data_IF_692418427930
#
_entry.id   IF_692418427930
#
_cell.length_a   1.000
_cell.length_b   1.000
_cell.length_c   1.000
_cell.angle_alpha   90.00
_cell.angle_beta   90.00
_cell.angle_gamma   90.00
#
_symmetry.space_group_name_H-M   'P 1'
#
loop_
_entity.id
_entity.type
_entity.pdbx_description
1 polymer ?
#
# COMPACT_ATOMS: atom_id res chain seq x y z
N UNK A 1 62.81 35.45 7.32
CA UNK A 1 62.18 36.42 7.83
C UNK A 1 61.27 36.96 6.51
N UNK A 2 60.40 35.81 6.61
CA UNK A 2 58.67 36.37 6.23
C UNK A 2 57.95 36.30 7.05
N UNK A 3 56.73 36.87 7.14
CA UNK A 3 55.48 36.70 8.19
C UNK A 3 54.77 35.84 7.12
N UNK A 4 53.85 34.76 8.13
CA UNK A 4 52.63 34.53 7.58
C UNK A 4 51.88 34.95 8.28
N UNK A 5 50.44 36.00 7.41
CA UNK A 5 49.53 36.24 7.71
C UNK A 5 48.03 35.37 8.05
N UNK A 6 47.80 35.80 8.89
CA UNK A 6 46.70 34.62 9.52
C UNK A 6 45.54 35.31 8.82
N UNK A 7 44.58 34.74 7.87
CA UNK A 7 43.33 34.97 7.62
C UNK A 7 42.47 34.03 8.09
N UNK A 8 41.34 34.42 9.05
CA UNK A 8 39.95 33.57 9.19
C UNK A 8 39.30 33.43 8.27
N UNK A 9 38.89 32.23 7.94
CA UNK A 9 37.30 31.89 6.78
C UNK A 9 35.97 32.56 7.24
N UNK A 10 35.97 33.22 6.75
CA UNK A 10 34.33 34.11 6.63
C UNK A 10 33.24 32.99 6.48
N UNK A 11 32.28 32.51 7.43
CA UNK A 11 31.52 31.79 6.95
C UNK A 11 29.96 32.69 6.56
N UNK A 12 30.41 32.36 5.04
CA UNK A 12 28.76 33.40 4.67
C UNK A 12 27.48 32.39 4.35
N UNK A 13 26.64 32.88 5.43
CA UNK A 13 25.43 32.43 5.56
C UNK A 13 24.20 32.18 4.59
N UNK A 14 24.35 31.26 3.82
CA UNK A 14 23.17 30.84 2.76
C UNK A 14 22.13 31.65 2.94
N UNK A 15 21.18 32.60 2.59
CA UNK A 15 19.88 32.76 3.06
C UNK A 15 18.88 31.66 2.28
N UNK A 16 17.89 30.78 2.50
CA UNK A 16 16.77 30.08 2.12
C UNK A 16 15.83 31.15 1.18
N UNK A 17 15.95 30.29 -0.26
CA UNK A 17 14.87 31.35 -0.68
C UNK A 17 13.45 31.43 -0.33
N UNK A 18 13.25 32.71 0.20
CA UNK A 18 11.33 32.58 0.23
C UNK A 18 10.89 32.29 -1.35
N UNK A 19 9.92 31.72 -0.66
CA UNK A 19 8.88 30.76 -2.15
C UNK A 19 7.54 31.80 -1.99
N UNK A 20 7.79 32.62 -3.45
CA UNK A 20 6.54 33.12 -3.62
C UNK A 20 5.64 32.28 -4.06
N UNK A 21 4.18 32.82 -3.47
CA UNK A 21 2.75 32.22 -4.17
C UNK A 21 2.47 32.93 -5.15
N UNK A 22 2.49 32.68 -6.52
CA UNK A 22 2.43 33.47 -7.65
C UNK A 22 0.72 32.89 -7.54
N UNK A 23 -0.11 34.45 -7.70
CA UNK A 23 -1.89 34.51 -7.47
C UNK A 23 -2.20 34.47 -8.50
N UNK A 24 -3.76 34.09 -8.45
CA UNK A 24 -4.99 34.00 -9.52
C UNK A 24 -4.44 34.43 -11.46
N UNK A 25 -4.41 33.38 -12.03
CA UNK A 25 -4.43 34.07 -13.30
C UNK A 25 -6.07 33.88 -13.47
N UNK A 26 -6.44 35.10 -14.49
CA UNK A 26 -7.90 35.55 -14.38
C UNK A 26 -8.04 35.35 -16.04
N UNK A 27 -9.08 34.47 -15.92
CA UNK A 27 -9.62 34.03 -17.01
C UNK A 27 -10.28 34.84 -18.00
N UNK A 28 -9.61 35.75 -19.17
CA UNK A 28 -10.52 36.24 -20.22
C UNK A 28 -10.24 35.73 -21.55
N UNK A 29 -11.40 35.39 -21.74
CA UNK A 29 -11.94 35.30 -23.28
C UNK A 29 -10.87 34.25 -24.42
N UNK A 30 -11.65 33.32 -24.45
CA UNK A 30 -11.64 32.44 -25.50
C UNK A 30 -13.61 31.90 -26.34
N UNK A 31 -13.83 31.78 -27.41
CA UNK A 31 -15.31 31.58 -27.69
C UNK A 31 -15.59 30.13 -27.82
N UNK A 32 -17.22 29.68 -27.38
CA UNK A 32 -17.53 28.86 -27.40
C UNK A 32 -18.05 28.45 -28.52
N UNK A 33 -17.56 27.13 -28.84
CA UNK A 33 -18.18 26.27 -29.62
C UNK A 33 -19.42 25.60 -28.66
N UNK A 34 -20.09 25.32 -29.75
CA UNK A 34 -21.76 25.02 -29.55
C UNK A 34 -22.17 24.13 -28.45
N UNK A 35 -22.79 24.31 -27.86
CA UNK A 35 -23.24 22.95 -26.85
C UNK A 35 -24.90 22.67 -27.24
N UNK A 36 -25.37 21.25 -26.74
CA UNK A 36 -26.25 20.60 -27.17
C UNK A 36 -27.00 20.52 -25.91
N UNK A 37 -28.23 20.65 -25.83
CA UNK A 37 -29.24 20.89 -24.37
C UNK A 37 -29.30 19.87 -23.39
N UNK A 38 -29.66 20.20 -22.14
CA UNK A 38 -30.35 19.39 -21.41
C UNK A 38 -29.75 18.14 -20.38
N UNK A 39 -29.23 17.73 -19.44
CA UNK A 39 -29.71 17.72 -17.77
C UNK A 39 -29.47 19.21 -17.05
N UNK A 40 -30.37 19.72 -16.49
CA UNK A 40 -30.49 20.65 -15.24
C UNK A 40 -30.05 19.80 -14.16
N UNK A 41 -28.93 19.92 -13.52
CA UNK A 41 -28.88 19.39 -11.46
C UNK A 41 -29.82 20.41 -11.02
N UNK A 42 -30.24 20.25 -10.20
CA UNK A 42 -30.97 21.16 -9.26
C UNK A 42 -30.14 22.13 -8.37
N UNK A 43 -29.98 23.15 -8.38
CA UNK A 43 -29.45 24.16 -7.60
C UNK A 43 -29.39 23.65 -6.05
N UNK A 44 -28.93 23.42 -5.29
CA UNK A 44 -28.96 23.13 -3.92
C UNK A 44 -28.53 24.92 -2.99
N UNK A 45 -29.41 25.22 -2.63
CA UNK A 45 -29.27 26.70 -1.98
C UNK A 45 -28.30 25.86 -0.56
N UNK A 46 -27.29 26.38 -0.41
CA UNK A 46 -26.55 26.06 1.09
C UNK A 46 -26.58 27.38 1.84
N UNK A 47 -27.84 27.74 3.00
CA UNK A 47 -27.87 28.17 4.22
C UNK A 47 -26.21 28.10 5.07
N UNK A 48 -25.79 29.11 5.10
CA UNK A 48 -24.63 29.32 5.63
C UNK A 48 -24.67 28.94 7.53
N UNK A 49 -25.95 28.82 8.02
CA UNK A 49 -26.31 29.27 9.12
C UNK A 49 -26.32 27.68 10.10
N UNK A 50 -26.60 26.76 9.21
CA UNK A 50 -26.31 25.36 9.91
C UNK A 50 -25.10 25.15 10.75
N UNK A 51 -25.15 24.98 12.29
CA UNK A 51 -24.29 24.48 13.03
C UNK A 51 -24.16 22.85 12.53
N UNK A 52 -23.51 22.32 11.98
CA UNK A 52 -23.76 20.64 11.90
C UNK A 52 -23.13 20.20 13.55
N UNK A 53 -23.77 19.79 14.47
CA UNK A 53 -23.47 18.55 15.33
C UNK A 53 -22.85 17.57 15.47
N UNK A 54 -21.74 17.09 15.92
CA UNK A 54 -20.74 16.05 15.49
C UNK A 54 -22.17 14.73 15.61
N UNK A 55 -23.12 14.98 16.20
CA UNK A 55 -24.31 13.45 16.00
C UNK A 55 -24.95 13.67 14.66
N UNK A 56 -25.35 14.24 13.92
CA UNK A 56 -26.06 14.25 12.76
C UNK A 56 -25.30 13.38 11.57
N UNK A 57 -23.99 12.92 11.88
CA UNK A 57 -22.85 11.84 11.26
C UNK A 57 -23.06 10.54 11.25
N UNK A 58 -24.21 10.28 11.89
CA UNK A 58 -24.75 8.74 11.84
C UNK A 58 -25.82 8.57 10.59
N UNK A 59 -25.44 8.30 9.82
CA UNK A 59 -25.65 7.67 8.76
C UNK A 59 -25.51 6.35 8.80
N UNK A 60 -26.33 5.41 8.34
CA UNK A 60 -26.82 4.15 8.71
C UNK A 60 -25.24 3.37 8.31
N UNK A 61 -25.58 2.86 9.73
CA UNK A 61 -23.69 1.84 9.65
C UNK A 61 -23.08 1.51 8.95
N UNK A 62 -22.15 2.47 9.25
CA UNK A 62 -20.78 2.39 9.08
C UNK A 62 -19.85 1.30 9.79
N UNK A 63 -19.64 -0.32 8.79
CA UNK A 63 -19.31 -0.83 8.95
C UNK A 63 -17.90 -0.74 9.70
N UNK A 64 -17.70 -0.79 11.49
CA UNK A 64 -16.82 -0.55 11.89
C UNK A 64 -15.27 -1.83 11.84
N UNK A 65 -14.12 -1.56 11.33
CA UNK A 65 -13.09 -2.32 11.24
C UNK A 65 -12.98 -3.72 12.12
N UNK A 66 -14.23 -3.96 13.72
CA UNK A 66 -14.14 -4.48 13.98
C UNK A 66 -15.17 -5.51 13.86
N UNK A 67 -16.11 -5.18 13.06
CA UNK A 67 -17.40 -5.67 12.60
C UNK A 67 -16.87 -6.83 11.23
N UNK A 68 -16.34 -6.21 10.27
CA UNK A 68 -16.00 -6.76 9.63
C UNK A 68 -15.19 -8.47 9.78
N UNK A 69 -13.87 -8.51 11.05
CA UNK A 69 -13.06 -8.85 11.47
C UNK A 69 -13.83 -9.95 12.28
N UNK A 70 -15.31 -9.42 12.95
CA UNK A 70 -15.90 -10.41 14.04
C UNK A 70 -17.23 -11.23 12.85
N UNK A 71 -17.63 -10.51 11.90
CA UNK A 71 -18.87 -11.21 11.24
C UNK A 71 -18.12 -12.37 10.68
N UNK A 72 -16.82 -12.68 10.33
CA UNK A 72 -16.33 -14.37 9.52
C UNK A 72 -15.92 -15.10 11.39
N UNK A 73 -15.89 -14.49 12.29
CA UNK A 73 -16.08 -15.48 13.33
C UNK A 73 -17.88 -16.34 14.15
N UNK A 74 -18.84 -16.10 13.49
CA UNK A 74 -20.09 -16.37 13.13
C UNK A 74 -21.08 -17.39 12.91
N UNK A 75 -20.35 -17.98 11.68
CA UNK A 75 -21.18 -18.71 10.84
C UNK A 75 -20.14 -20.53 11.27
N UNK A 76 -21.39 -21.34 12.40
CA UNK A 76 -20.62 -22.40 12.28
C UNK A 76 -21.04 -22.80 13.61
N UNK A 77 -22.31 -23.36 13.93
CA UNK A 77 -22.73 -24.78 14.69
C UNK A 77 -23.17 -24.12 15.78
N UNK A 78 -24.77 -24.19 15.76
CA UNK A 78 -26.01 -24.86 16.88
C UNK A 78 -25.99 -26.27 16.53
N UNK A 79 -25.66 -27.35 17.13
CA UNK A 79 -26.52 -28.67 17.28
C UNK A 79 -25.83 -29.44 18.43
N UNK A 80 -26.59 -29.77 19.61
CA UNK A 80 -26.62 -31.05 20.13
C UNK A 80 -25.29 -31.61 21.07
N UNK A 81 -25.02 -31.20 22.17
CA UNK A 81 -24.76 -32.22 23.10
C UNK A 81 -25.23 -33.64 23.42
N UNK A 82 -24.20 -34.62 23.73
CA UNK A 82 -24.28 -35.68 24.93
C UNK A 82 -23.60 -35.60 25.69
N UNK A 83 -23.63 -35.21 27.07
CA UNK A 83 -22.25 -35.14 27.96
C UNK A 83 -21.42 -36.34 27.86
N UNK A 84 -20.46 -36.50 27.58
CA UNK A 84 -19.24 -37.90 28.49
C UNK A 84 -18.55 -36.37 29.13
N UNK A 85 -18.12 -37.29 30.56
CA UNK A 85 -17.35 -36.95 31.47
C UNK A 85 -16.17 -38.02 31.26
N UNK A 86 -15.13 -36.80 30.75
CA UNK A 86 -13.56 -37.61 30.78
C UNK A 86 -12.82 -37.04 30.36
N UNK A 87 -11.62 -36.81 31.36
CA UNK A 87 -9.92 -36.48 31.35
C UNK A 87 -9.61 -35.19 30.77
N UNK A 88 -9.12 -34.66 31.72
CA UNK A 88 -8.42 -33.22 31.38
C UNK A 88 -7.48 -33.21 29.92
N UNK A 89 -7.44 -33.21 29.03
CA UNK A 89 -6.29 -32.86 27.87
C UNK A 89 -6.82 -31.02 28.23
N UNK A 90 -5.22 -30.31 28.45
CA UNK A 90 -5.24 -29.61 27.82
C UNK A 90 -5.62 -28.62 26.92
N UNK A 91 -6.79 -28.34 26.34
CA UNK A 91 -6.95 -27.61 25.02
C UNK A 91 -5.95 -26.62 25.26
N UNK A 92 -5.82 -26.67 24.28
CA UNK A 92 -4.49 -25.19 23.34
C UNK A 92 -6.09 -24.79 23.18
N UNK A 93 -6.40 -23.54 23.68
CA UNK A 93 -7.26 -22.51 22.94
C UNK A 93 -6.49 -22.18 22.02
N UNK A 94 -7.29 -21.97 20.94
CA UNK A 94 -6.61 -21.96 19.77
C UNK A 94 -7.58 -19.93 19.39
N UNK A 95 -6.33 -18.91 20.48
CA UNK A 95 -7.32 -17.75 20.49
C UNK A 95 -7.21 -17.80 18.93
N UNK A 96 -8.21 -16.99 18.27
CA UNK A 96 -8.35 -16.41 17.10
C UNK A 96 -7.23 -15.03 16.96
N UNK A 97 -6.02 -15.45 16.25
CA UNK A 97 -5.43 -14.34 16.60
C UNK A 97 -6.06 -13.24 15.54
N UNK A 98 -6.34 -11.97 16.34
CA UNK A 98 -6.19 -11.05 14.98
C UNK A 98 -4.95 -10.55 14.75
N UNK A 99 -5.35 -10.13 13.22
CA UNK A 99 -3.72 -9.99 12.51
C UNK A 99 -3.33 -8.84 13.36
N UNK A 100 -2.31 -7.86 13.23
CA UNK A 100 -1.60 -7.21 13.67
C UNK A 100 -1.85 -6.07 13.13
N UNK A 101 -2.49 -4.66 13.35
CA UNK A 101 -2.83 -3.72 13.60
C UNK A 101 -1.61 -2.63 12.46
N UNK A 102 -0.30 -3.06 12.62
CA UNK A 102 0.84 -2.01 12.15
C UNK A 102 1.93 -3.00 12.20
N UNK A 103 2.80 -1.87 11.40
CA UNK A 103 4.65 -2.74 11.07
C UNK A 103 4.99 -3.37 12.47
N UNK A 104 4.94 -1.87 13.43
CA UNK A 104 5.32 -2.07 14.81
C UNK A 104 4.95 -3.16 15.52
N UNK A 105 3.78 -3.41 15.60
CA UNK A 105 3.33 -4.57 16.18
C UNK A 105 3.86 -6.12 15.94
N UNK A 106 3.83 -6.23 14.32
CA UNK A 106 3.51 -7.21 13.92
C UNK A 106 5.22 -7.75 14.01
N UNK A 107 6.22 -6.54 14.05
CA UNK A 107 8.10 -6.12 14.60
C UNK A 107 8.25 -6.97 15.61
N UNK A 108 6.94 -6.60 16.59
CA UNK A 108 7.12 -7.03 18.33
C UNK A 108 6.88 -8.47 18.65
N UNK A 109 5.45 -8.86 17.69
CA UNK A 109 5.38 -10.48 17.86
C UNK A 109 5.86 -10.74 17.26
N UNK A 110 6.80 -11.12 16.40
CA UNK A 110 7.70 -11.79 15.52
C UNK A 110 9.01 -12.19 16.23
N UNK A 111 9.36 -10.93 17.07
CA UNK A 111 10.55 -10.74 18.14
C UNK A 111 10.03 -11.88 20.00
N UNK A 112 9.11 -11.44 19.77
CA UNK A 112 8.30 -12.23 21.37
C UNK A 112 8.06 -13.65 21.18
N UNK A 113 8.50 -14.38 19.77
CA UNK A 113 7.81 -15.26 19.42
C UNK A 113 6.74 -15.58 19.22
N UNK A 114 5.27 -14.77 19.68
CA UNK A 114 4.21 -14.95 20.20
C UNK A 114 3.55 -15.73 18.34
N UNK A 115 4.15 -15.63 17.17
CA UNK A 115 3.60 -16.12 16.39
C UNK A 115 5.40 -16.17 14.91
N UNK A 116 5.80 -17.10 14.70
CA UNK A 116 6.82 -17.08 13.05
C UNK A 116 6.04 -16.31 12.22
N UNK A 117 7.36 -15.86 11.31
CA UNK A 117 6.86 -14.89 10.15
C UNK A 117 6.03 -16.25 9.35
N UNK A 118 6.09 -17.21 9.52
CA UNK A 118 5.37 -18.15 8.21
C UNK A 118 3.56 -18.32 8.85
N UNK A 119 3.76 -18.06 10.27
CA UNK A 119 2.00 -18.02 10.76
C UNK A 119 1.88 -16.82 10.57
N UNK A 120 2.78 -15.63 10.43
CA UNK A 120 1.75 -14.56 10.26
C UNK A 120 1.70 -14.48 8.53
N UNK A 121 2.21 -15.29 7.84
CA UNK A 121 2.43 -15.07 5.99
C UNK A 121 0.77 -16.17 6.04
N UNK A 122 0.98 -16.88 6.53
CA UNK A 122 -0.29 -17.67 6.49
C UNK A 122 -1.47 -17.22 6.74
N UNK A 123 -1.24 -17.02 7.81
CA UNK A 123 -2.46 -16.03 8.39
C UNK A 123 -3.31 -14.93 6.99
N UNK A 124 -1.99 -13.93 6.94
CA UNK A 124 -2.50 -13.42 5.77
C UNK A 124 -2.81 -13.66 4.49
N UNK A 125 -2.27 -15.09 3.94
CA UNK A 125 -2.80 -15.37 2.75
C UNK A 125 -4.47 -16.18 2.49
N UNK A 126 -4.45 -16.20 4.03
CA UNK A 126 -6.10 -16.98 4.15
C UNK A 126 -6.81 -15.83 4.31
N UNK A 127 -6.34 -14.84 4.44
CA UNK A 127 -7.45 -13.49 5.01
C UNK A 127 -7.46 -12.51 3.22
N UNK A 128 -6.60 -13.30 2.12
CA UNK A 128 -6.31 -12.99 0.99
C UNK A 128 -7.22 -13.37 0.23
N UNK A 129 -7.37 -15.21 0.46
CA UNK A 129 -8.51 -15.96 -0.14
C UNK A 129 -9.75 -16.31 -0.12
N UNK A 130 -9.97 -15.49 1.17
CA UNK A 130 -11.01 -15.12 1.30
C UNK A 130 -11.90 -13.89 0.90
N UNK A 131 -11.28 -12.62 0.92
CA UNK A 131 -11.52 -11.32 0.35
C UNK A 131 -11.28 -11.24 -0.99
N UNK A 132 -10.17 -11.87 -1.72
CA UNK A 132 -10.00 -11.07 -3.07
C UNK A 132 -11.17 -11.40 -4.11
N UNK A 133 -11.76 -12.58 -4.00
CA UNK A 133 -13.05 -12.25 -4.96
C UNK A 133 -14.00 -11.65 -4.82
N UNK A 134 -13.98 -10.59 -3.43
CA UNK A 134 -14.84 -9.73 -3.36
C UNK A 134 -13.93 -8.35 -4.00
N UNK A 135 -12.94 -7.96 -3.72
CA UNK A 135 -12.23 -6.77 -3.46
C UNK A 135 -11.53 -6.70 -4.89
N UNK A 136 -10.83 -7.87 -5.48
CA UNK A 136 -10.08 -7.93 -6.74
C UNK A 136 -9.25 -7.08 -6.59
N UNK A 137 -8.39 -7.18 -5.26
CA UNK A 137 -7.33 -6.36 -5.00
C UNK A 137 -5.68 -6.71 -5.47
N UNK A 138 -5.54 -8.26 -5.91
CA UNK A 138 -4.51 -9.06 -5.94
C UNK A 138 -4.56 -9.32 -7.80
N UNK A 139 -3.79 -9.44 -8.58
CA UNK A 139 -3.54 -9.89 -9.69
C UNK A 139 -2.88 -11.09 -9.88
N UNK A 140 -1.94 -11.06 -9.17
CA UNK A 140 -1.38 -12.50 -8.72
C UNK A 140 -0.78 -12.35 -7.39
N UNK A 141 -1.23 -13.92 -6.99
CA UNK A 141 -0.73 -14.11 -5.51
C UNK A 141 0.79 -14.99 -5.28
N UNK A 142 1.69 -14.56 -4.70
CA UNK A 142 2.46 -15.44 -4.46
C UNK A 142 2.44 -16.50 -3.27
N UNK A 143 1.56 -17.20 -3.22
CA UNK A 143 1.36 -18.18 -1.69
C UNK A 143 2.76 -18.56 -1.47
N UNK A 144 2.94 -19.57 -2.20
CA UNK A 144 4.37 -20.64 -2.10
C UNK A 144 5.43 -19.83 -1.98
N UNK A 145 5.80 -18.66 -2.84
CA UNK A 145 6.90 -17.84 -2.74
C UNK A 145 7.29 -17.48 -1.41
N UNK A 146 5.91 -16.96 -1.09
CA UNK A 146 6.18 -16.17 -0.23
C UNK A 146 6.03 -16.97 1.69
N UNK A 147 5.40 -18.07 1.35
CA UNK A 147 5.96 -19.17 2.86
C UNK A 147 7.27 -19.15 2.59
N UNK A 148 7.95 -19.58 1.63
CA UNK A 148 9.33 -19.87 1.72
C UNK A 148 10.52 -19.10 2.16
N UNK A 149 9.80 -17.58 1.56
CA UNK A 149 10.59 -16.39 1.91
C UNK A 149 10.32 -16.44 3.92
N UNK A 150 9.18 -16.59 4.12
CA UNK A 150 8.93 -16.73 5.86
C UNK A 150 9.87 -17.46 6.43
N UNK A 151 10.02 -18.96 5.72
CA UNK A 151 10.48 -19.58 6.58
C UNK A 151 12.06 -19.50 6.51
N UNK A 152 13.06 -18.79 5.76
CA UNK A 152 14.22 -18.53 5.46
C UNK A 152 14.64 -17.32 6.44
N UNK A 153 12.98 -16.69 6.78
CA UNK A 153 13.39 -15.29 7.44
C UNK A 153 13.78 -15.58 8.99
N UNK A 154 12.53 -16.81 9.27
CA UNK A 154 12.32 -17.61 10.82
C UNK A 154 13.65 -18.09 10.77
N UNK A 155 14.15 -19.11 10.16
CA UNK A 155 15.61 -19.35 9.98
C UNK A 155 16.51 -18.26 10.47
N UNK A 156 16.78 -17.11 10.01
CA UNK A 156 17.45 -15.89 10.13
C UNK A 156 17.25 -15.49 11.68
N UNK A 157 15.56 -15.20 12.16
CA UNK A 157 15.38 -14.69 12.98
C UNK A 157 16.19 -16.06 14.05
N UNK A 158 16.03 -17.13 14.75
CA UNK A 158 16.37 -18.15 15.33
C UNK A 158 17.95 -18.33 15.21
N UNK A 159 18.83 -18.04 14.28
CA UNK A 159 20.31 -17.84 14.10
C UNK A 159 21.14 -16.41 14.88
N UNK A 160 19.91 -15.21 15.24
CA UNK A 160 20.19 -13.97 15.52
C UNK A 160 20.21 -13.17 14.23
N UNK A 161 20.02 -13.37 13.33
CA UNK A 161 20.04 -12.25 12.43
C UNK A 161 19.05 -11.68 12.30
N UNK A 162 19.00 -10.50 13.03
CA UNK A 162 17.24 -9.52 12.77
C UNK A 162 17.48 -8.52 11.35
N UNK A 163 17.08 -8.14 10.50
CA UNK A 163 17.56 -7.49 9.31
C UNK A 163 16.76 -5.97 9.94
N UNK A 164 16.25 -5.74 10.99
CA UNK A 164 15.58 -4.91 11.57
C UNK A 164 13.70 -4.50 11.27
N UNK A 165 12.84 -3.79 11.96
CA UNK A 165 11.78 -3.41 11.68
C UNK A 165 10.84 -3.75 10.69
N UNK A 166 11.53 -4.33 9.33
CA UNK A 166 10.43 -4.90 8.35
C UNK A 166 11.10 -6.07 7.95
N UNK A 167 11.75 -7.08 8.69
CA UNK A 167 12.24 -8.77 8.75
C UNK A 167 10.58 -9.43 9.12
N UNK A 168 10.68 -9.95 8.57
CA UNK A 168 9.27 -11.34 8.21
C UNK A 168 7.89 -10.60 8.21
N UNK A 169 7.91 -9.09 7.58
CA UNK A 169 6.73 -8.10 7.37
C UNK A 169 5.77 -8.23 6.12
N UNK A 170 4.53 -9.18 6.08
CA UNK A 170 3.87 -9.31 4.94
C UNK A 170 3.84 -7.80 4.66
N UNK A 171 4.06 -7.70 2.77
CA UNK A 171 3.90 -6.76 2.46
C UNK A 171 3.15 -6.97 0.71
N UNK A 172 3.16 -6.15 0.02
CA UNK A 172 2.68 -6.36 -1.35
C UNK A 172 2.97 -5.19 -2.51
N UNK A 173 3.67 -5.63 -3.94
CA UNK A 173 3.67 -4.83 -4.68
C UNK A 173 3.20 -4.28 -5.80
N UNK A 174 2.95 -3.13 -6.25
CA UNK A 174 1.89 -2.49 -7.41
C UNK A 174 2.35 -3.34 -8.43
N UNK A 175 1.54 -3.76 -9.39
CA UNK A 175 1.93 -4.62 -10.43
C UNK A 175 2.84 -4.25 -11.74
N UNK A 176 3.13 -2.89 -11.50
CA UNK A 176 4.42 -2.29 -12.37
C UNK A 176 5.56 -2.33 -11.99
N UNK A 177 5.78 -2.88 -10.71
CA UNK A 177 7.55 -3.26 -9.96
C UNK A 177 7.94 -4.81 -10.40
N UNK A 178 9.16 -4.65 -11.43
CA UNK A 178 9.74 -5.69 -12.15
C UNK A 178 10.02 -6.96 -10.66
N UNK A 179 9.57 -8.13 -10.39
CA UNK A 179 9.81 -9.22 -9.60
C UNK A 179 10.00 -10.27 -10.10
N UNK A 180 11.49 -10.57 -10.05
CA UNK A 180 11.86 -11.79 -10.51
C UNK A 180 11.11 -13.24 -10.19
N UNK A 181 11.00 -13.79 -11.34
CA UNK A 181 10.25 -15.15 -11.79
C UNK A 181 9.08 -14.73 -11.16
N UNK A 182 8.16 -13.19 -11.36
CA UNK A 182 6.98 -13.86 -10.59
C UNK A 182 6.18 -12.68 -11.69
N UNK A 183 5.07 -13.08 -12.37
CA UNK A 183 4.13 -12.74 -13.56
C UNK A 183 3.80 -10.94 -12.77
N UNK A 184 4.53 -9.88 -14.20
CA UNK A 184 4.33 -8.75 -13.58
C UNK A 184 3.85 -8.12 -14.96
N UNK A 185 1.94 -7.80 -14.81
CA UNK A 185 1.78 -7.44 -16.15
C UNK A 185 1.40 -6.53 -16.19
N UNK A 186 2.08 -4.97 -15.74
CA UNK A 186 1.25 -4.13 -15.72
C UNK A 186 0.38 -3.74 -15.77
N UNK A 187 -0.75 -4.36 -15.45
CA UNK A 187 -2.55 -4.60 -15.14
C UNK A 187 -2.88 -4.26 -17.14
N UNK A 188 -1.82 -5.11 -18.02
CA UNK A 188 -2.59 -4.93 -18.96
C UNK A 188 -2.34 -6.46 -19.83
N UNK A 189 -3.48 -6.83 -20.55
CA UNK A 189 -3.11 -7.75 -21.40
C UNK A 189 -1.93 -8.67 -22.43
N UNK A 190 -1.29 -6.68 -22.89
CA UNK A 190 0.13 -7.12 -23.70
C UNK A 190 0.98 -7.85 -22.94
N UNK A 191 0.89 -7.78 -21.13
CA UNK A 191 2.19 -8.55 -20.39
C UNK A 191 1.41 -9.12 -19.83
N UNK A 192 0.05 -9.80 -20.17
CA UNK A 192 -0.42 -11.30 -19.51
C UNK A 192 0.19 -12.27 -19.00
N UNK A 193 1.10 -12.56 -19.41
CA UNK A 193 2.54 -13.51 -19.26
C UNK A 193 4.09 -13.48 -19.09
N UNK A 194 3.78 -11.82 -18.89
CA UNK A 194 5.42 -11.55 -19.06
C UNK A 194 5.89 -11.93 -17.45
N UNK A 195 7.04 -12.48 -17.32
CA UNK A 195 7.69 -12.61 -16.10
C UNK A 195 9.19 -12.05 -16.23
N UNK A 196 9.55 -10.99 -15.03
CA UNK A 196 11.09 -10.33 -14.99
C UNK A 196 11.44 -11.87 -14.98
N UNK A 197 13.02 -11.38 -15.40
CA UNK A 197 14.22 -11.87 -14.93
C UNK A 197 15.07 -11.09 -14.06
N UNK A 198 15.02 -10.01 -13.67
CA UNK A 198 15.66 -9.45 -12.49
C UNK A 198 14.07 -8.38 -11.47
N UNK A 199 15.07 -7.78 -10.32
CA UNK A 199 13.92 -7.53 -9.01
C UNK A 199 14.10 -5.65 -10.15
N UNK A 200 12.82 -5.18 -9.61
CA UNK A 200 13.37 -3.39 -9.40
C UNK A 200 14.28 -3.53 -8.49
N UNK A 201 14.63 -2.29 -8.26
CA UNK A 201 15.44 -1.95 -7.22
C UNK A 201 15.16 -1.62 -6.02
N UNK A 202 13.95 -1.46 -5.71
CA UNK A 202 13.17 -1.27 -4.81
C UNK A 202 12.84 -2.79 -4.24
N UNK A 203 12.59 -3.57 -4.94
CA UNK A 203 12.05 -4.93 -4.83
C UNK A 203 13.07 -5.68 -4.04
N UNK A 204 14.23 -5.32 -4.52
CA UNK A 204 15.35 -5.52 -4.29
C UNK A 204 15.78 -5.28 -2.55
N UNK A 205 15.37 -3.83 -2.45
CA UNK A 205 15.71 -3.41 -1.40
C UNK A 205 14.67 -3.85 -0.23
N UNK A 206 13.41 -3.79 -0.65
CA UNK A 206 12.79 -4.07 0.14
C UNK A 206 12.87 -5.75 0.98
N UNK A 207 13.43 -6.94 -0.10
CA UNK A 207 13.69 -8.07 0.59
C UNK A 207 14.61 -8.15 1.04
N UNK A 208 16.13 -7.59 0.70
CA UNK A 208 16.73 -7.30 1.66
C UNK A 208 16.85 -6.29 2.82
N UNK A 209 16.00 -5.97 3.25
CA UNK A 209 15.10 -5.59 4.67
C UNK A 209 14.28 -6.76 5.13
N UNK A 210 14.03 -7.73 4.53
CA UNK A 210 13.27 -9.23 5.06
C UNK A 210 11.85 -8.98 5.32
N UNK A 211 11.20 -8.36 4.42
CA UNK A 211 9.85 -8.20 4.35
C UNK A 211 9.76 -9.84 2.97
N UNK A 212 8.16 -10.06 3.51
CA UNK A 212 7.63 -11.00 2.51
C UNK A 212 7.05 -10.58 1.65
N UNK A 213 7.05 -10.87 0.43
CA UNK A 213 5.66 -10.56 -0.61
C UNK A 213 4.85 -11.69 -0.57
N UNK A 214 3.59 -10.84 -0.78
CA UNK A 214 2.64 -11.69 -0.84
C UNK A 214 1.80 -11.75 -2.32
N UNK A 215 2.58 -10.98 -3.31
CA UNK A 215 2.14 -10.77 -4.47
C UNK A 215 2.00 -9.25 -5.42
N UNK A 216 1.20 -9.58 -6.27
CA UNK A 216 1.19 -7.88 -7.70
C UNK A 216 0.05 -7.68 -7.19
N UNK A 217 -0.19 -6.11 -7.12
CA UNK A 217 -1.36 -6.00 -6.64
C UNK A 217 -2.05 -4.90 -7.76
N UNK A 218 -3.64 -5.27 -7.65
CA UNK A 218 -4.19 -4.48 -8.77
C UNK A 218 -4.12 -3.30 -8.90
N UNK A 219 -4.02 -2.76 -10.70
CA UNK A 219 -3.96 -1.59 -11.38
C UNK A 219 -4.47 -0.74 -12.03
N UNK A 220 -4.90 0.32 -12.36
CA UNK A 220 -5.60 0.70 -14.00
C UNK A 220 -3.89 0.14 -15.03
N UNK A 221 -4.58 -0.25 -15.73
CA UNK A 221 -3.68 -0.15 -17.07
C UNK A 221 -2.68 0.47 -17.47
N UNK A 222 -1.47 0.64 -17.64
CA UNK A 222 -0.18 0.99 -17.68
C UNK A 222 -0.09 2.43 -16.73
N UNK A 223 -0.46 2.13 -15.67
CA UNK A 223 -1.07 2.92 -14.38
C UNK A 223 -1.80 4.24 -15.00
N UNK A 224 -2.97 4.36 -16.15
CA UNK A 224 -3.02 5.14 -16.83
C UNK A 224 -4.69 5.08 -16.11
N UNK A 225 -4.68 6.30 -14.97
CA UNK A 225 -6.21 6.27 -14.53
C UNK A 225 -6.22 6.15 -12.61
N UNK A 226 -7.38 6.42 -12.59
CA UNK A 226 -7.66 7.29 -10.78
C UNK A 226 -8.30 6.14 -10.31
N UNK A 227 -9.36 5.55 -11.13
CA UNK A 227 -10.61 4.44 -10.41
C UNK A 227 -10.56 3.01 -10.21
N UNK A 228 -9.07 2.54 -10.22
CA UNK A 228 -9.39 1.10 -10.39
C UNK A 228 -9.89 0.13 -11.16
N UNK A 229 -10.32 0.67 -12.26
CA UNK A 229 -10.90 -0.01 -13.33
C UNK A 229 -9.90 -0.62 -14.20
N UNK A 230 -10.23 -1.68 -14.67
CA UNK A 230 -9.65 -2.39 -15.38
C UNK A 230 -10.22 -3.17 -16.48
N UNK A 231 -10.14 -3.38 -17.85
CA UNK A 231 -10.86 -4.09 -18.94
C UNK A 231 -10.41 -5.58 -18.89
N UNK A 232 -9.17 -5.75 -18.39
CA UNK A 232 -8.68 -7.13 -18.42
C UNK A 232 -9.08 -7.80 -17.19
N UNK A 233 -8.68 -7.22 -16.68
CA UNK A 233 -8.55 -7.98 -14.79
C UNK A 233 -9.45 -7.37 -14.39
N UNK A 234 -10.60 -6.90 -14.49
CA UNK A 234 -11.80 -6.21 -13.57
C UNK A 234 -11.17 -5.41 -13.19
N UNK A 235 -12.69 -4.87 -12.17
CA UNK A 235 -11.97 -3.67 -11.41
C UNK A 235 -12.09 -3.96 -10.11
N UNK A 236 -11.33 -3.39 -8.99
CA UNK A 236 -11.22 -3.55 -8.00
C UNK A 236 -11.85 -2.74 -7.45
N UNK A 237 -12.44 -3.30 -5.66
CA UNK A 237 -13.23 -2.50 -5.24
C UNK A 237 -12.91 -1.72 -3.76
N UNK A 238 -13.38 -0.98 -3.34
CA UNK A 238 -13.46 -0.12 -2.24
C UNK A 238 -13.31 -1.13 -0.94
N UNK A 239 -12.84 -1.56 0.01
CA UNK A 239 -13.12 -2.40 1.00
C UNK A 239 -14.30 -1.66 2.03
N UNK A 240 -14.32 -0.20 1.93
CA UNK A 240 -15.61 0.41 3.02
C UNK A 240 -16.93 0.21 2.69
N UNK A 241 -17.37 -0.02 1.13
CA UNK A 241 -17.87 -0.16 0.08
C UNK A 241 -17.66 -0.44 -1.09
N UNK A 242 -18.19 -1.74 -1.62
CA UNK A 242 -17.66 -2.66 -2.86
C UNK A 242 -18.18 -1.75 -4.30
N UNK A 243 -19.27 -0.79 -4.01
CA UNK A 243 -19.97 -0.31 -4.87
C UNK A 243 -18.76 0.98 -5.61
N UNK A 244 -17.89 0.74 -4.73
CA UNK A 244 -17.11 2.04 -5.12
C UNK A 244 -15.89 2.20 -5.06
N UNK A 245 -15.08 2.43 -5.89
CA UNK A 245 -13.55 2.37 -6.45
C UNK A 245 -12.79 2.94 -5.33
N UNK A 246 -12.02 2.00 -5.30
CA UNK A 246 -10.52 2.72 -4.36
C UNK A 246 -9.75 3.14 -4.61
N UNK A 247 -10.07 4.09 -6.14
CA UNK A 247 -8.96 4.92 -6.28
C UNK A 247 -7.96 4.19 -7.36
N UNK A 248 -6.93 4.80 -7.86
CA UNK A 248 -5.96 4.48 -8.62
C UNK A 248 -4.80 5.36 -8.99
N UNK A 249 -3.90 4.97 -9.63
CA UNK A 249 -3.57 3.72 -10.57
C UNK A 249 -3.28 2.68 -8.80
N UNK A 250 -2.77 2.94 -7.83
CA UNK A 250 -2.23 1.83 -7.08
C UNK A 250 -3.60 0.86 -6.56
N UNK A 251 -4.45 0.64 -7.38
CA UNK A 251 -5.68 0.60 -6.35
C UNK A 251 -6.08 -1.08 -5.63
N UNK A 252 -5.10 -1.68 -5.88
CA UNK A 252 -5.22 -3.31 -5.32
C UNK A 252 -4.68 -2.48 -4.04
N UNK A 253 -3.21 -2.26 -3.82
CA UNK A 253 -2.42 -2.06 -2.78
C UNK A 253 -2.74 -1.16 -1.83
N UNK A 254 -4.23 -0.21 -2.34
CA UNK A 254 -4.98 0.89 -1.10
C UNK A 254 -6.02 -0.17 -0.54
N UNK A 255 -6.67 -0.74 -1.62
CA UNK A 255 -7.64 -1.46 -1.27
C UNK A 255 -7.38 -2.82 -0.44
N UNK A 256 -5.99 -3.38 -0.58
CA UNK A 256 -5.56 -4.40 0.07
C UNK A 256 -5.07 -4.10 1.77
N UNK A 257 -4.06 -2.90 1.80
CA UNK A 257 -4.24 -2.42 3.21
C UNK A 257 -5.09 -2.17 4.40
N UNK A 258 -6.35 -1.18 3.18
CA UNK A 258 -7.10 -1.27 4.34
C UNK A 258 -8.09 -2.22 4.51
N UNK A 259 -8.39 -3.26 3.65
CA UNK A 259 -8.99 -4.71 3.89
C UNK A 259 -8.14 -5.28 5.24
N UNK A 260 -6.59 -5.13 5.27
CA UNK A 260 -6.26 -5.58 6.27
C UNK A 260 -5.44 -6.84 5.87
N UNK A 261 -4.85 -7.10 4.24
CA UNK A 261 -4.20 -8.22 3.33
C UNK A 261 -2.93 -7.89 3.60
N UNK A 262 -2.84 -6.91 4.07
CA UNK A 262 -1.00 -6.65 3.77
C UNK A 262 -0.53 -5.72 5.10
N UNK A 263 0.20 -5.66 5.58
CA UNK A 263 0.88 -4.36 6.45
C UNK A 263 0.97 -3.28 6.07
N UNK A 264 1.62 -3.08 4.39
CA UNK A 264 1.93 -2.00 3.52
C UNK A 264 1.93 -2.52 2.32
N UNK A 265 2.53 -1.68 1.35
CA UNK A 265 2.74 -1.99 -0.46
C UNK A 265 4.03 -0.79 -0.35
N UNK A 266 4.15 -0.92 -1.96
CA UNK A 266 4.76 -0.35 -2.64
C UNK A 266 3.59 0.33 -4.11
N UNK A 267 3.31 1.56 -4.18
CA UNK A 267 2.71 2.15 -4.91
C UNK A 267 3.95 3.12 -6.21
N UNK A 268 3.28 3.61 -7.53
CA UNK A 268 3.30 4.62 -7.95
C UNK A 268 2.33 5.91 -8.31
N UNK A 269 3.16 6.98 -8.15
CA UNK A 269 2.56 8.75 -8.21
C UNK A 269 2.57 9.40 -9.65
N UNK A 270 1.91 9.40 -10.49
CA UNK A 270 2.33 10.16 -11.70
C UNK A 270 1.47 11.87 -11.56
N UNK A 271 0.28 11.72 -11.09
CA UNK A 271 -0.70 12.33 -10.94
C UNK A 271 -1.52 12.55 -9.82
N UNK A 272 -1.15 11.41 -8.97
CA UNK A 272 -1.99 11.60 -7.86
C UNK A 272 -2.06 9.78 -7.44
N UNK A 273 -1.58 8.89 -8.13
CA UNK A 273 -1.67 7.30 -8.09
C UNK A 273 -1.28 6.47 -6.71
N UNK A 274 -0.44 7.36 -5.64
CA UNK A 274 -0.29 6.76 -4.51
C UNK A 274 -1.50 7.81 -3.84
N UNK A 275 -1.46 8.97 -3.35
CA UNK A 275 -2.42 9.41 -2.93
C UNK A 275 -3.70 9.51 -2.96
N UNK A 276 -4.80 9.67 -3.83
CA UNK A 276 -5.47 9.31 -4.34
C UNK A 276 -6.26 7.75 -3.92
N UNK A 277 -5.51 6.65 -3.98
CA UNK A 277 -6.17 5.30 -3.03
C UNK A 277 -5.61 5.32 -1.52
N UNK A 278 -4.77 6.12 -1.04
CA UNK A 278 -4.58 6.46 0.05
C UNK A 278 -5.90 7.25 0.83
N UNK A 279 -6.23 8.60 0.12
CA UNK A 279 -7.27 8.82 0.61
C UNK A 279 -9.12 8.08 0.20
N UNK A 280 -9.30 7.38 -0.42
CA UNK A 280 -10.66 7.10 -1.13
C UNK A 280 -10.57 5.79 -0.09
N UNK A 281 -9.50 5.05 0.46
CA UNK A 281 -9.30 3.66 1.27
C UNK A 281 -9.25 3.56 2.74
N UNK A 282 -9.19 5.51 3.14
CA UNK A 282 -8.69 5.66 4.78
C UNK A 282 -7.41 5.12 5.47
N UNK A 283 -6.19 5.03 4.29
CA UNK A 283 -4.69 4.43 4.69
C UNK A 283 -3.84 5.79 4.33
N UNK A 284 -2.52 5.67 4.67
CA UNK A 284 -1.61 6.89 4.60
C UNK A 284 -0.67 6.14 3.12
N UNK A 285 -0.25 7.10 2.69
CA UNK A 285 0.47 6.73 1.01
C UNK A 285 1.75 8.48 1.46
N UNK A 286 2.76 8.35 1.28
CA UNK A 286 3.52 8.84 0.31
C UNK A 286 4.38 9.16 -0.52
N UNK A 287 4.01 10.36 -1.96
CA UNK A 287 4.73 10.26 -2.96
C UNK A 287 6.19 11.38 -2.58
N UNK A 288 7.01 10.40 -2.50
CA UNK A 288 8.27 10.91 -1.98
C UNK A 288 8.88 12.63 -3.08
N UNK A 289 9.82 13.22 -2.96
CA UNK A 289 10.52 14.08 -3.83
C UNK A 289 11.14 13.34 -5.25
N UNK A 290 11.11 13.82 -6.32
CA UNK A 290 11.06 13.31 -6.99
C UNK A 290 12.91 12.80 -7.25
N UNK A 291 12.89 11.30 -7.42
CA UNK A 291 14.47 11.09 -7.72
C UNK A 291 14.94 10.47 -6.19
N UNK A 292 13.72 10.66 -5.30
CA UNK A 292 14.29 10.03 -3.95
C UNK A 292 14.64 8.81 -3.77
N UNK A 293 13.35 8.04 -4.82
CA UNK A 293 13.24 6.56 -4.70
C UNK A 293 13.33 6.19 -6.22
N UNK A 294 14.27 4.98 -6.10
CA UNK A 294 15.21 4.41 -7.55
C UNK A 294 13.78 3.63 -8.46
N UNK A 295 13.31 3.87 -10.03
CA UNK A 295 12.71 3.37 -10.76
C UNK A 295 13.41 2.52 -11.64
N UNK A 296 14.36 2.18 -11.43
CA UNK A 296 14.93 1.46 -12.31
C UNK A 296 14.29 0.04 -12.22
N UNK A 297 13.50 -0.86 -13.05
CA UNK A 297 12.61 -1.96 -12.88
C UNK A 297 10.80 -1.36 -13.04
N UNK A 298 10.84 -0.53 -12.89
CA UNK A 298 9.41 0.19 -12.52
C UNK A 298 8.98 0.74 -13.83
N UNK A 299 7.68 -0.04 -14.23
CA UNK A 299 7.49 0.35 -15.48
C UNK A 299 7.16 1.84 -15.45
N UNK A 300 7.61 2.69 -16.84
CA UNK A 300 7.62 4.19 -16.60
C UNK A 300 5.99 4.36 -17.01
N UNK A 301 5.61 5.98 -17.11
CA UNK A 301 4.53 6.31 -17.77
C UNK A 301 4.83 7.47 -18.03
N UNK A 302 5.46 8.85 -16.91
CA UNK A 302 6.04 9.59 -17.77
C UNK A 302 7.53 9.80 -17.02
N UNK A 303 8.31 10.07 -17.50
CA UNK A 303 9.83 9.68 -16.73
C UNK A 303 9.44 10.84 -16.40
N UNK A 304 9.22 12.14 -16.47
CA UNK A 304 9.42 13.33 -15.71
C UNK A 304 8.88 13.24 -14.31
N UNK A 305 7.50 12.71 -13.90
CA UNK A 305 6.29 12.85 -13.24
C UNK A 305 6.29 11.70 -12.34
N UNK A 306 6.56 10.46 -13.06
CA UNK A 306 6.94 9.04 -11.92
C UNK A 306 7.58 9.19 -10.63
N UNK A 307 6.97 8.97 -9.72
CA UNK A 307 7.34 8.82 -8.47
C UNK A 307 7.01 7.28 -7.79
N UNK A 308 8.07 6.80 -7.48
CA UNK A 308 7.80 5.43 -6.37
C UNK A 308 7.96 5.78 -5.03
N UNK A 309 6.95 5.46 -4.64
CA UNK A 309 6.38 5.47 -2.62
C UNK A 309 5.96 4.88 -2.12
N UNK A 310 5.44 4.41 -0.88
CA UNK A 310 4.65 3.79 -0.20
C UNK A 310 3.52 3.71 0.39
N UNK A 311 3.04 2.67 0.48
CA UNK A 311 1.31 3.28 1.75
C UNK A 311 1.08 2.12 2.32
N UNK A 312 0.61 2.70 3.60
CA UNK A 312 0.72 1.62 4.86
C UNK A 312 -0.96 2.48 5.50
N UNK A 313 -0.80 1.78 6.76
CA UNK A 313 -1.60 2.09 7.73
C UNK A 313 -2.05 3.32 8.32
N UNK A 314 -0.49 3.54 8.72
CA UNK A 314 0.02 4.88 9.69
C UNK A 314 1.16 5.46 8.94
N UNK A 315 1.31 6.78 9.20
CA UNK A 315 2.82 7.61 9.08
C UNK A 315 3.72 6.86 9.32
N UNK A 316 3.83 5.93 10.79
CA UNK A 316 4.53 5.24 11.22
C UNK A 316 5.31 4.32 10.21
N UNK A 317 4.41 3.69 9.63
CA UNK A 317 4.10 1.92 8.70
C UNK A 317 5.08 3.08 7.60
N UNK A 318 4.15 3.83 6.74
CA UNK A 318 5.10 4.61 5.52
C UNK A 318 6.35 4.94 6.00
N UNK A 319 6.24 5.43 6.97
CA UNK A 319 8.22 5.60 7.43
C UNK A 319 9.01 4.60 7.35
N UNK A 320 9.05 3.53 8.12
CA UNK A 320 9.91 2.28 8.37
C UNK A 320 9.49 1.82 6.14
N UNK A 321 8.68 1.74 5.52
CA UNK A 321 8.70 1.21 4.53
C UNK A 321 9.31 2.30 3.50
N UNK A 322 9.24 3.55 3.44
CA UNK A 322 10.04 4.58 3.04
C UNK A 322 11.83 4.34 2.78
N UNK A 323 12.20 4.47 4.27
CA UNK A 323 12.86 4.29 4.56
C UNK A 323 14.06 3.03 3.68
N UNK A 324 13.01 2.00 3.75
CA UNK A 324 14.13 0.61 2.89
C UNK A 324 13.48 1.21 1.90
N UNK A 325 13.19 2.03 0.92
CA UNK A 325 12.83 1.72 -0.44
C UNK A 325 13.75 3.05 -1.26
N UNK A 326 14.33 4.12 -0.12
CA UNK A 326 15.32 5.00 -0.60
C UNK A 326 16.64 4.57 -0.37
N UNK A 327 17.59 5.26 -1.42
CA UNK A 327 18.90 5.32 -1.63
C UNK A 327 19.63 5.20 -2.68
N UNK A 328 20.62 5.78 -2.77
CA UNK A 328 21.12 6.03 -4.22
C UNK A 328 21.01 4.92 -4.79
N UNK A 329 20.85 5.22 -6.01
CA UNK A 329 20.83 4.34 -7.24
C UNK A 329 21.60 4.61 -8.52
N UNK A 330 23.30 3.89 -8.99
CA UNK A 330 23.66 4.40 -10.02
C UNK A 330 23.03 4.56 -11.09
N UNK A 331 23.56 5.73 -11.67
CA UNK A 331 22.81 6.04 -12.94
C UNK A 331 22.87 4.84 -14.04
N UNK A 332 21.28 4.17 -14.15
CA UNK A 332 21.34 3.80 -15.34
C UNK A 332 21.88 4.49 -16.43
N UNK A 333 22.37 4.53 -17.52
CA UNK A 333 22.65 4.35 -19.03
C UNK A 333 21.46 3.87 -19.51
N UNK A 334 21.01 5.16 -19.49
CA UNK A 334 19.48 4.94 -20.86
C UNK A 334 20.42 4.89 -22.45
N UNK A 335 20.14 3.26 -22.98
CA UNK A 335 20.81 3.42 -23.75
C UNK A 335 19.36 4.00 -25.32
#
# INVERSE_FOLDING_TARGET
>A
MKLLSNEKPTTTKKSIPEIHVVGTVGLEDQPLLAAHPESVMPSVDVDASTHLSVDDLRGPALLHRRTVLAGLAGAGTALLAPQLTGCAGAGVATRSATLPGSIAEAARGLRARSYSCEELTRAYLRAIDELQPRLNAFITVTGQQALDQARRLDAELRAGKDRGPLHGIPIVHKDLYDTQGVRTTVGSEFFKDRIPNADATVVTRMAQAGVVSLGKTHMNEFAAGISGTNAFFGDAHNPWDLARSPGGSSSGTGAAIAAGLCLGGTGSDTGGSIRVPASWNNITGIRPTFGRVSLRGVYPRAYSLDVAGPLGRSVADVAMLLQAMVGHDPPTRIR
#
